data_IF_682197494728
#
_entry.id   IF_682197494728
#
_cell.length_a   1.000
_cell.length_b   1.000
_cell.length_c   1.000
_cell.angle_alpha   90.00
_cell.angle_beta   90.00
_cell.angle_gamma   90.00
#
_symmetry.space_group_name_H-M   'P 1'
#
loop_
_entity.id
_entity.type
_entity.pdbx_description
1 polymer ?
#
# COMPACT_ATOMS: atom_id res chain seq x y z
N UNK A 1 1.23 -26.35 6.88
CA UNK A 1 2.31 -25.77 7.87
C UNK A 1 2.06 -23.97 8.51
N UNK A 2 1.10 -23.63 8.84
CA UNK A 2 0.57 -22.13 9.02
C UNK A 2 1.95 -21.88 10.43
N UNK A 3 2.82 -21.00 10.51
CA UNK A 3 3.87 -20.88 11.31
C UNK A 3 2.93 -19.94 12.03
N UNK A 4 2.94 -20.54 13.95
CA UNK A 4 2.57 -19.73 14.94
C UNK A 4 3.59 -18.64 15.40
N UNK A 5 3.36 -17.52 14.83
CA UNK A 5 4.14 -16.63 15.37
C UNK A 5 4.69 -16.72 17.20
N UNK A 6 6.03 -16.50 17.45
CA UNK A 6 6.45 -16.74 18.78
C UNK A 6 7.17 -15.25 18.18
N UNK A 7 6.35 -14.17 18.38
CA UNK A 7 6.78 -12.69 18.24
C UNK A 7 5.57 -11.95 17.99
N UNK A 8 5.52 -11.01 18.91
CA UNK A 8 4.60 -10.07 17.97
C UNK A 8 4.35 -9.52 16.99
N UNK A 9 3.58 -9.38 16.05
CA UNK A 9 3.71 -9.41 14.58
C UNK A 9 3.39 -7.39 14.59
N UNK A 10 4.42 -7.06 14.03
CA UNK A 10 4.27 -5.52 13.54
C UNK A 10 3.80 -5.13 12.21
N UNK A 11 2.84 -3.94 12.70
CA UNK A 11 2.37 -3.27 11.12
C UNK A 11 2.63 -1.93 11.07
N UNK A 12 3.48 -1.85 10.04
CA UNK A 12 3.88 -0.51 9.19
C UNK A 12 2.68 0.60 8.76
N UNK A 13 2.04 1.33 8.63
CA UNK A 13 1.25 2.08 7.47
C UNK A 13 1.75 3.12 6.85
N UNK A 14 1.56 3.24 5.55
CA UNK A 14 2.60 4.57 5.21
C UNK A 14 1.64 5.42 3.98
N UNK A 15 1.01 6.48 3.53
CA UNK A 15 0.42 6.89 2.39
C UNK A 15 1.71 6.95 1.24
N UNK A 16 2.38 6.71 0.42
CA UNK A 16 2.82 7.45 -0.43
C UNK A 16 2.27 7.47 -1.82
N UNK A 17 2.83 8.89 -2.17
CA UNK A 17 2.29 9.69 -3.36
C UNK A 17 2.96 9.67 -4.87
N UNK A 18 2.45 9.28 -5.94
CA UNK A 18 3.14 9.11 -6.92
C UNK A 18 3.13 10.15 -7.81
N UNK A 19 3.48 11.06 -8.30
CA UNK A 19 2.76 12.07 -9.90
C UNK A 19 2.72 11.27 -11.29
N UNK A 20 1.47 11.35 -11.87
CA UNK A 20 1.57 11.12 -13.01
C UNK A 20 2.16 11.33 -14.16
N UNK A 21 3.34 10.95 -15.26
CA UNK A 21 3.64 11.53 -16.29
C UNK A 21 3.55 11.98 -17.01
N UNK A 22 2.01 11.99 -16.88
CA UNK A 22 0.72 12.92 -18.06
C UNK A 22 -0.16 12.66 -16.65
N UNK A 23 -1.51 13.65 -17.14
CA UNK A 23 -2.68 13.56 -16.41
C UNK A 23 -3.65 12.40 -17.15
N UNK A 24 -4.07 11.40 -16.47
CA UNK A 24 -4.73 10.66 -16.59
C UNK A 24 -6.08 10.75 -16.32
N UNK A 25 -7.01 10.30 -17.69
CA UNK A 25 -8.69 11.04 -17.51
C UNK A 25 -9.41 9.58 -18.15
N UNK A 26 -10.53 9.86 -17.12
CA UNK A 26 -11.91 9.23 -17.07
C UNK A 26 -13.45 9.84 -17.09
N UNK A 27 -14.15 9.32 -17.37
CA UNK A 27 -15.44 10.26 -17.57
C UNK A 27 -15.76 11.02 -16.17
N UNK A 28 -15.36 12.48 -16.32
CA UNK A 28 -15.86 13.10 -15.12
C UNK A 28 -14.57 13.72 -14.17
N UNK A 29 -13.62 13.01 -14.69
CA UNK A 29 -12.50 13.40 -13.47
C UNK A 29 -10.90 13.42 -14.41
N UNK A 30 -10.14 13.59 -13.86
CA UNK A 30 -9.06 13.86 -14.05
C UNK A 30 -7.94 13.72 -12.97
N UNK A 31 -7.37 13.02 -12.92
CA UNK A 31 -6.04 12.62 -11.47
C UNK A 31 -4.71 12.92 -12.60
N UNK A 32 -3.56 13.27 -11.51
CA UNK A 32 -2.88 13.87 -12.08
C UNK A 32 -1.45 13.39 -10.78
N UNK A 33 -1.94 12.66 -9.83
CA UNK A 33 -1.10 11.79 -8.80
C UNK A 33 -2.25 10.34 -8.49
N UNK A 34 -1.72 9.52 -8.38
CA UNK A 34 -2.31 8.48 -7.30
C UNK A 34 -1.63 8.18 -5.70
N UNK A 35 -2.52 8.24 -4.80
CA UNK A 35 -1.73 7.86 -3.46
C UNK A 35 -2.10 6.82 -3.25
N UNK A 36 -1.18 5.88 -2.59
CA UNK A 36 -1.73 4.57 -2.16
C UNK A 36 -1.27 4.29 -0.99
N UNK A 37 -2.28 3.68 0.31
CA UNK A 37 -1.86 3.05 1.59
C UNK A 37 -0.59 1.67 1.11
N UNK A 38 0.54 2.01 1.98
CA UNK A 38 1.17 0.92 1.36
C UNK A 38 0.79 0.12 3.02
N UNK A 39 0.90 -1.30 3.10
CA UNK A 39 1.12 -1.59 4.61
C UNK A 39 2.43 -3.40 4.61
N UNK A 40 3.14 -2.64 5.51
CA UNK A 40 3.79 -3.96 6.09
C UNK A 40 4.29 -4.74 6.95
N UNK A 41 3.44 -5.64 6.94
CA UNK A 41 3.72 -6.60 7.98
C UNK A 41 4.73 -7.25 8.37
N UNK A 42 5.28 -7.67 9.37
CA UNK A 42 6.92 -8.66 9.83
C UNK A 42 6.43 -8.97 11.24
N UNK A 43 7.10 -10.27 11.20
CA UNK A 43 6.98 -11.41 12.32
C UNK A 43 8.39 -11.14 13.21
N UNK A 44 9.15 -10.39 12.21
CA UNK A 44 10.64 -10.61 12.64
C UNK A 44 11.36 -10.95 12.04
N UNK A 45 11.00 -12.02 11.02
CA UNK A 45 12.18 -12.79 9.97
C UNK A 45 11.15 -12.54 9.12
N UNK A 46 10.35 -12.56 8.56
CA UNK A 46 9.13 -12.61 7.41
C UNK A 46 9.04 -10.97 7.33
N UNK A 47 8.75 -10.60 6.06
CA UNK A 47 8.16 -9.52 5.47
C UNK A 47 7.06 -9.44 4.69
N UNK A 48 5.84 -9.23 4.52
CA UNK A 48 4.37 -9.40 3.75
C UNK A 48 4.34 -7.86 3.42
N UNK A 49 4.61 -6.95 2.12
CA UNK A 49 4.04 -5.65 1.65
C UNK A 49 3.11 -6.01 0.83
N UNK A 50 1.67 -5.13 1.28
CA UNK A 50 0.84 -5.12 0.47
C UNK A 50 0.24 -3.59 -0.22
N UNK A 51 -0.42 -3.37 -1.37
CA UNK A 51 -0.92 -1.98 -1.42
C UNK A 51 -2.32 -1.50 -1.66
N UNK A 52 -3.02 -0.58 -1.30
CA UNK A 52 -4.16 -0.46 -1.38
C UNK A 52 -4.36 1.23 -2.11
N UNK A 53 -4.90 0.94 -3.94
CA UNK A 53 -4.79 2.51 -4.15
C UNK A 53 -6.23 3.31 -4.07
N UNK A 54 -7.13 2.63 -2.97
CA UNK A 54 -8.65 3.61 -3.12
C UNK A 54 -9.34 3.21 -4.40
N UNK A 55 -10.56 3.74 -4.19
CA UNK A 55 -11.73 4.13 -5.38
C UNK A 55 -12.28 5.62 -5.59
N UNK A 56 -11.91 6.23 -6.78
CA UNK A 56 -12.63 7.69 -6.52
C UNK A 56 -13.98 7.58 -6.75
#
# INVERSE_FOLDING_TARGET
MAARAAGGLTLDLRVERFPYHKPFRISGHVFAETAVLVAELSDGEHRGRGEGAGVY
#
